data_IF_753926027196
#
_entry.id   IF_753926027196
#
_cell.length_a   1.000
_cell.length_b   1.000
_cell.length_c   1.000
_cell.angle_alpha   90.00
_cell.angle_beta   90.00
_cell.angle_gamma   90.00
#
_symmetry.space_group_name_H-M   'P 1'
#
loop_
_entity.id
_entity.type
_entity.pdbx_description
1 polymer ?
#
# COMPACT_ATOMS: atom_id res chain seq x y z
N UNK A 1 -15.83 -2.05 5.36
CA UNK A 1 -14.69 -0.88 6.27
C UNK A 1 -13.62 -1.63 5.53
N UNK A 2 -12.50 -0.95 5.12
CA UNK A 2 -11.17 -2.15 5.31
C UNK A 2 -11.29 -1.78 6.23
N UNK A 3 -10.23 -2.90 7.45
CA UNK A 3 -10.15 -2.91 7.90
C UNK A 3 -8.59 -2.97 8.71
N UNK A 4 -7.78 -2.10 8.05
CA UNK A 4 -6.26 -1.60 7.88
C UNK A 4 -6.43 -0.04 7.29
N UNK A 5 -7.47 0.89 7.56
CA UNK A 5 -7.05 2.06 7.07
C UNK A 5 -6.65 2.73 8.39
N UNK A 6 -5.34 2.51 8.98
CA UNK A 6 -4.69 3.59 9.92
C UNK A 6 -4.07 4.72 9.21
N UNK A 7 -4.40 6.08 9.07
CA UNK A 7 -4.05 6.89 8.52
C UNK A 7 -3.43 7.76 9.71
N UNK A 8 -2.06 8.19 9.90
CA UNK A 8 -1.74 8.40 10.90
C UNK A 8 -2.63 10.19 11.26
N UNK A 9 -2.11 10.82 10.40
CA UNK A 9 -2.44 12.56 10.47
C UNK A 9 -3.49 12.97 9.03
N UNK A 10 -4.63 13.83 9.31
CA UNK A 10 -5.55 14.83 8.22
C UNK A 10 -6.21 14.27 7.21
N UNK A 11 -6.86 14.78 6.18
CA UNK A 11 -7.87 14.47 5.69
C UNK A 11 -6.90 14.15 4.28
N UNK A 12 -7.04 13.02 3.10
CA UNK A 12 -6.60 12.95 1.93
C UNK A 12 -7.13 13.91 0.48
N UNK A 13 -6.04 13.77 -0.25
CA UNK A 13 -6.41 14.54 -1.26
C UNK A 13 -7.15 13.45 -2.25
N UNK A 14 -8.36 12.66 -2.38
CA UNK A 14 -8.63 11.72 -2.95
C UNK A 14 -9.38 12.33 -4.06
N UNK A 15 -9.40 10.83 -5.40
CA UNK A 15 -9.47 10.92 -6.54
C UNK A 15 -10.51 9.86 -6.93
N UNK A 16 -10.95 9.28 -8.19
CA UNK A 16 -11.05 8.09 -8.32
C UNK A 16 -10.37 8.15 -9.72
N UNK A 17 -9.84 6.83 -9.75
CA UNK A 17 -8.92 5.89 -10.42
C UNK A 17 -9.05 4.63 -11.05
N UNK A 18 -8.76 4.61 -12.45
CA UNK A 18 -8.98 3.14 -13.16
C UNK A 18 -7.81 2.42 -12.07
N UNK A 19 -7.87 1.72 -11.29
CA UNK A 19 -6.85 0.80 -10.75
C UNK A 19 -7.13 -1.05 -11.41
N UNK A 20 -7.76 -1.51 -11.86
CA UNK A 20 -8.25 -2.31 -12.47
C UNK A 20 -9.71 -2.90 -11.63
N UNK A 21 -9.49 -4.44 -12.00
CA UNK A 21 -10.75 -5.10 -10.90
C UNK A 21 -9.43 -6.05 -9.38
N UNK A 22 -10.56 -5.94 -8.98
CA UNK A 22 -9.89 -7.24 -8.05
C UNK A 22 -8.49 -6.10 -7.16
N UNK A 23 -8.62 -4.76 -6.52
CA UNK A 23 -7.98 -4.19 -6.26
C UNK A 23 -8.45 -3.84 -5.02
N UNK A 24 -7.82 -4.01 -3.81
CA UNK A 24 -8.47 -3.97 -2.12
C UNK A 24 -7.92 -2.58 -1.96
N UNK A 25 -9.14 -2.03 -1.08
CA UNK A 25 -8.38 -0.93 0.00
C UNK A 25 -7.77 -1.37 0.76
N UNK A 26 -6.61 0.02 0.91
CA UNK A 26 -5.33 -0.29 1.15
C UNK A 26 -4.73 -0.52 0.83
N UNK A 27 -4.35 -0.54 -0.84
CA UNK A 27 -3.52 -0.94 -1.87
C UNK A 27 -3.14 0.50 -2.09
N UNK A 28 -1.19 0.10 -2.21
CA UNK A 28 -0.24 1.20 -2.87
C UNK A 28 -0.84 0.85 -4.79
N UNK A 29 -1.23 1.71 -5.34
CA UNK A 29 -1.28 1.74 -6.59
C UNK A 29 -0.78 3.43 -7.48
N UNK A 30 -0.34 2.95 -9.11
CA UNK A 30 0.04 3.69 -10.27
C UNK A 30 -0.93 3.95 -10.76
N UNK A 31 -1.28 4.86 -10.94
CA UNK A 31 -2.18 5.62 -11.44
C UNK A 31 -1.58 5.44 -13.26
N UNK A 32 -2.35 4.96 -13.89
CA UNK A 32 -1.83 4.30 -15.73
C UNK A 32 -1.66 5.92 -16.37
N UNK A 33 -2.44 6.92 -15.98
CA UNK A 33 -2.22 7.58 -17.25
C UNK A 33 -1.02 9.13 -16.68
N UNK A 34 -1.07 9.02 -15.78
CA UNK A 34 0.29 10.06 -15.14
C UNK A 34 1.43 9.92 -14.35
N UNK A 35 1.34 8.71 -13.96
CA UNK A 35 2.27 7.51 -13.16
C UNK A 35 2.25 7.76 -11.54
N UNK A 36 0.72 9.08 -11.41
CA UNK A 36 0.95 9.72 -9.92
C UNK A 36 0.76 8.21 -8.93
N UNK A 37 1.24 8.02 -7.91
CA UNK A 37 1.53 7.55 -6.79
C UNK A 37 -0.37 7.25 -5.90
N UNK A 38 -0.76 6.59 -5.27
CA UNK A 38 -1.43 6.76 -4.26
C UNK A 38 -2.07 5.33 -3.58
N UNK A 39 -3.09 5.77 -2.43
CA UNK A 39 -3.59 4.17 -2.01
C UNK A 39 -4.84 4.16 -2.20
N UNK A 40 -5.49 3.10 -2.11
CA UNK A 40 -6.81 2.59 -2.43
C UNK A 40 -7.85 3.07 -0.93
N UNK A 41 -8.84 3.62 -0.61
CA UNK A 41 -9.51 4.04 0.05
C UNK A 41 -10.85 2.84 0.47
N UNK A 42 -10.63 2.19 -0.94
CA UNK A 42 -12.51 1.38 -1.19
C UNK A 42 -11.70 0.31 -2.02
N UNK A 43 -12.25 -0.89 -1.89
CA UNK A 43 -12.11 -1.73 -3.32
C UNK A 43 -12.23 -1.43 -4.52
N UNK A 44 -11.88 -1.59 -5.62
CA UNK A 44 -11.95 -1.49 -6.68
C UNK A 44 -13.61 -2.14 -7.24
N UNK A 45 -14.30 -1.31 -7.73
CA UNK A 45 -15.95 -1.55 -7.83
C UNK A 45 -16.31 -3.28 -8.56
N UNK A 46 -17.29 -4.08 -7.64
CA UNK A 46 -17.14 -5.11 -8.11
C UNK A 46 -16.69 -5.99 -7.64
N UNK A 47 -15.41 -6.36 -6.85
CA UNK A 47 -14.27 -6.96 -6.33
C UNK A 47 -14.69 -7.78 -5.41
N UNK A 48 -14.72 -8.89 -5.51
CA UNK A 48 -14.95 -10.24 -4.53
C UNK A 48 -14.22 -10.51 -3.61
N UNK A 49 -13.94 -11.00 -2.41
CA UNK A 49 -12.89 -11.29 -1.43
C UNK A 49 -13.45 -12.22 -0.60
N UNK A 50 -13.12 -13.12 -0.37
CA UNK A 50 -13.23 -14.43 0.29
C UNK A 50 -12.35 -14.86 1.07
N UNK A 51 -12.47 -14.55 2.45
CA UNK A 51 -11.46 -14.92 3.37
C UNK A 51 -11.76 -16.26 4.24
N UNK A 52 -10.73 -17.05 4.37
CA UNK A 52 -10.54 -18.21 5.33
C UNK A 52 -9.67 -18.18 6.18
N UNK A 53 -9.07 -17.37 6.36
CA UNK A 53 -8.27 -16.93 7.83
C UNK A 53 -8.93 -15.97 8.87
N UNK A 54 -8.61 -16.55 9.79
CA UNK A 54 -9.33 -15.39 11.55
C UNK A 54 -10.66 -15.26 11.29
N UNK A 55 -11.28 -16.53 10.74
CA UNK A 55 -12.99 -16.36 11.13
C UNK A 55 -12.97 -17.47 12.54
N UNK A 56 -14.06 -17.18 13.06
CA UNK A 56 -14.61 -17.98 14.15
C UNK A 56 -14.81 -19.31 13.41
N UNK A 57 -14.38 -20.23 15.07
CA UNK A 57 -14.24 -21.83 14.14
C UNK A 57 -15.25 -22.71 13.93
N UNK A 58 -16.55 -21.89 13.71
CA UNK A 58 -17.77 -22.35 12.91
C UNK A 58 -17.79 -22.43 11.53
N UNK A 59 -16.56 -20.96 11.07
CA UNK A 59 -17.10 -20.76 9.27
C UNK A 59 -15.72 -21.06 8.88
N UNK A 60 -15.88 -21.85 7.76
CA UNK A 60 -14.32 -21.84 6.54
C UNK A 60 -14.07 -21.06 5.45
N UNK A 61 -15.16 -20.13 5.55
CA UNK A 61 -14.58 -18.84 4.44
C UNK A 61 -16.13 -18.08 4.52
N UNK A 62 -16.08 -16.55 4.72
CA UNK A 62 -17.01 -15.67 4.36
C UNK A 62 -16.56 -15.05 2.98
N UNK A 63 -17.67 -14.72 2.22
CA UNK A 63 -17.17 -13.91 1.00
C UNK A 63 -18.11 -12.00 1.09
N UNK A 64 -17.08 -11.65 0.59
CA UNK A 64 -17.68 -10.32 0.61
C UNK A 64 -17.68 -10.01 -0.93
N UNK A 65 -18.40 -9.03 -1.55
CA UNK A 65 -18.50 -8.21 -2.50
C UNK A 65 -18.28 -6.98 -2.49
N UNK A 66 -17.73 -6.21 -2.65
CA UNK A 66 -17.63 -5.10 -2.72
C UNK A 66 -18.58 -4.45 -3.86
N UNK A 67 -19.88 -3.94 -3.37
CA UNK A 67 -21.36 -3.52 -4.69
C UNK A 67 -22.09 -2.97 -3.87
N UNK A 68 -22.95 -2.00 -5.08
CA UNK A 68 -23.49 -0.82 -4.70
C UNK A 68 -23.67 -0.20 -6.15
N UNK A 69 -25.40 0.39 -6.13
CA UNK A 69 -25.16 1.42 -7.45
C UNK A 69 -24.47 2.28 -7.26
N UNK A 70 -23.45 2.39 -8.28
CA UNK A 70 -22.52 3.82 -8.70
C UNK A 70 -21.19 3.29 -8.28
N UNK A 71 -20.77 1.78 -8.40
CA UNK A 71 -19.41 1.35 -7.95
C UNK A 71 -18.87 0.97 -9.77
N UNK A 72 -18.21 1.86 -10.43
CA UNK A 72 -17.82 1.18 -12.01
C UNK A 72 -16.46 0.52 -11.48
N UNK A 73 -16.16 -1.18 -12.35
CA UNK A 73 -16.14 -2.35 -12.18
C UNK A 73 -14.53 -1.47 -12.74
N UNK A 74 -13.26 -1.96 -11.80
CA UNK A 74 -12.22 -1.30 -11.96
C UNK A 74 -11.79 -0.06 -11.30
N UNK A 75 -12.82 0.84 -10.98
CA UNK A 75 -12.36 2.24 -9.97
C UNK A 75 -12.95 2.24 -8.96
N UNK A 76 -11.53 2.75 -8.20
CA UNK A 76 -11.33 2.87 -6.43
C UNK A 76 -11.18 4.24 -6.53
N UNK A 77 -12.07 4.52 -5.33
CA UNK A 77 -11.38 5.94 -4.75
C UNK A 77 -9.95 5.76 -4.12
N UNK A 78 -8.76 6.72 -4.41
CA UNK A 78 -7.46 6.34 -3.66
C UNK A 78 -7.11 8.03 -3.48
N UNK A 79 -6.06 7.73 -2.32
CA UNK A 79 -5.71 9.45 -1.51
C UNK A 79 -4.40 9.07 -1.97
N UNK A 80 -3.87 10.49 -2.08
CA UNK A 80 -2.98 10.52 -2.88
C UNK A 80 -1.60 11.44 -2.26
N UNK A 81 -2.01 11.42 -1.11
CA UNK A 81 -0.96 12.24 0.47
C UNK A 81 -1.48 10.76 1.25
N UNK A 82 -0.37 11.35 2.07
CA UNK A 82 -0.37 10.92 3.34
C UNK A 82 0.84 9.76 4.02
N UNK A 83 0.58 9.69 5.66
CA UNK A 83 1.40 8.04 5.84
C UNK A 83 0.60 7.36 5.91
N UNK A 84 0.89 5.91 5.45
CA UNK A 84 -0.10 4.44 5.58
C UNK A 84 1.33 3.73 5.47
N UNK A 85 0.73 2.58 6.95
CA UNK A 85 1.00 1.74 7.29
C UNK A 85 1.20 0.59 6.03
N UNK A 86 2.61 0.16 5.52
CA UNK A 86 2.91 -0.75 4.96
C UNK A 86 3.93 -1.72 4.98
N UNK A 87 3.52 -3.08 4.11
CA UNK A 87 5.07 -4.53 4.47
C UNK A 87 5.82 -3.43 3.45
N UNK A 88 7.04 -3.34 3.88
CA UNK A 88 8.52 -2.83 2.72
C UNK A 88 9.38 -3.85 3.50
N UNK A 89 9.88 -4.68 2.50
CA UNK A 89 11.08 -5.83 2.46
C UNK A 89 12.46 -4.87 2.42
N UNK A 90 12.77 -5.09 3.53
CA UNK A 90 14.83 -4.93 3.66
C UNK A 90 14.48 -3.48 4.89
N UNK A 91 13.41 -2.88 5.24
CA UNK A 91 13.81 -2.09 6.10
C UNK A 91 14.00 -2.64 7.57
N UNK A 92 14.26 -2.30 8.45
CA UNK A 92 15.17 -2.31 9.90
C UNK A 92 14.05 -2.42 11.14
N UNK A 93 13.44 -2.81 11.89
CA UNK A 93 12.73 -2.47 12.86
C UNK A 93 13.31 -1.40 13.34
N UNK A 94 12.66 -0.32 14.02
CA UNK A 94 13.09 0.69 14.76
C UNK A 94 12.25 0.64 15.88
N UNK A 95 11.94 0.18 16.59
CA UNK A 95 10.84 -0.26 17.89
C UNK A 95 11.46 1.30 18.80
N UNK A 96 10.49 1.75 19.58
CA UNK A 96 10.99 3.09 20.49
C UNK A 96 11.89 1.79 22.14
N UNK A 97 12.33 1.11 21.88
CA UNK A 97 13.18 0.52 23.22
C UNK A 97 14.34 0.94 22.68
N UNK A 98 14.59 0.77 23.96
CA UNK A 98 16.27 1.49 24.46
C UNK A 98 17.17 0.68 24.07
N UNK A 99 16.96 -0.70 23.11
CA UNK A 99 18.34 -1.25 23.02
C UNK A 99 18.21 -1.98 21.91
N UNK A 100 17.45 -1.28 20.66
CA UNK A 100 17.32 -1.66 19.47
C UNK A 100 18.27 -0.78 18.34
N UNK A 101 18.91 -1.33 17.55
CA UNK A 101 19.45 -0.37 16.90
C UNK A 101 18.54 0.68 16.07
N UNK A 102 19.62 2.07 15.65
CA UNK A 102 18.41 2.58 14.67
C UNK A 102 18.15 1.86 14.14
N UNK A 103 16.42 2.05 13.89
CA UNK A 103 15.71 1.29 12.70
C UNK A 103 16.33 2.02 11.75
N UNK A 104 15.43 1.77 10.20
CA UNK A 104 15.76 2.68 8.80
C UNK A 104 15.02 3.99 9.18
N UNK A 105 15.93 4.73 8.89
CA UNK A 105 15.73 6.41 8.89
C UNK A 105 14.65 7.03 8.33
N UNK A 106 13.89 7.92 9.23
CA UNK A 106 13.13 8.71 8.32
C UNK A 106 13.73 9.38 6.98
N UNK A 107 13.14 9.42 5.89
CA UNK A 107 13.67 9.95 4.62
C UNK A 107 13.81 9.00 3.88
N UNK A 108 13.91 7.94 4.43
CA UNK A 108 14.39 6.45 3.43
C UNK A 108 13.22 6.54 1.87
N UNK A 109 14.24 6.50 0.69
CA UNK A 109 13.65 6.08 -0.04
C UNK A 109 12.71 4.65 -0.18
N UNK A 110 11.27 4.59 -0.55
CA UNK A 110 10.72 3.80 -0.68
C UNK A 110 10.01 3.05 -2.38
N UNK A 111 10.36 1.97 -3.02
CA UNK A 111 10.14 1.78 -4.11
C UNK A 111 9.19 0.21 -4.56
N UNK A 112 8.33 0.61 -5.30
CA UNK A 112 7.22 -0.55 -5.77
C UNK A 112 7.75 -1.48 -6.70
N UNK A 113 8.03 -2.25 -6.31
CA UNK A 113 8.28 -3.69 -7.35
C UNK A 113 6.84 -3.75 -8.06
N UNK A 114 6.73 -4.09 -9.36
CA UNK A 114 5.88 -3.93 -10.45
C UNK A 114 5.98 -5.02 -11.25
N UNK A 115 5.11 -6.02 -11.71
CA UNK A 115 5.11 -6.79 -12.22
C UNK A 115 3.60 -6.79 -13.35
N UNK A 116 4.07 -6.70 -14.20
CA UNK A 116 2.65 -6.41 -15.03
C UNK A 116 1.87 -5.21 -14.99
N UNK A 117 2.38 -4.20 -14.58
CA UNK A 117 1.64 -2.90 -14.18
C UNK A 117 0.92 -3.26 -12.64
N UNK A 118 1.41 -3.91 -11.85
CA UNK A 118 0.72 -3.62 -10.57
C UNK A 118 1.96 -4.05 -9.53
N UNK A 119 1.56 -3.31 -8.62
CA UNK A 119 2.78 -3.31 -7.39
C UNK A 119 2.37 -4.74 -6.64
N UNK A 120 3.71 -5.17 -6.66
CA UNK A 120 3.74 -6.77 -5.94
C UNK A 120 4.20 -6.58 -4.54
N UNK A 121 4.96 -5.36 -4.57
CA UNK A 121 5.35 -5.30 -2.99
C UNK A 121 6.17 -3.91 -2.92
N UNK A 122 6.29 -3.69 -2.01
CA UNK A 122 7.26 -2.50 -1.72
C UNK A 122 8.78 -2.57 -0.99
N UNK A 123 10.25 -1.91 -1.34
CA UNK A 123 11.69 -2.46 -1.10
C UNK A 123 12.09 -0.98 -0.92
N UNK A 124 13.19 -0.83 -0.42
CA UNK A 124 14.00 -0.17 -0.22
C UNK A 124 15.55 -0.01 -1.43
N UNK A 125 15.32 -0.98 -2.05
CA UNK A 125 16.00 -0.96 -3.24
C UNK A 125 15.59 -0.65 -4.62
N UNK A 126 16.10 0.59 -5.03
CA UNK A 126 16.01 1.30 -6.46
C UNK A 126 15.71 0.27 -7.60
N UNK A 127 16.18 -0.31 -7.77
CA UNK A 127 17.01 -2.19 -8.31
C UNK A 127 16.59 -3.51 -7.45
N UNK A 128 16.56 -4.21 -8.28
CA UNK A 128 15.89 -5.60 -8.49
C UNK A 128 17.33 -6.50 -7.99
N UNK A 129 18.29 -5.49 -7.78
CA UNK A 129 19.79 -6.63 -7.50
C UNK A 129 20.28 -7.50 -8.33
N UNK A 130 19.82 -7.41 -9.55
CA UNK A 130 20.41 -7.97 -10.93
C UNK A 130 19.68 -7.77 -12.37
N UNK A 131 18.82 -6.90 -12.45
CA UNK A 131 18.27 -6.93 -14.05
C UNK A 131 18.70 -5.50 -14.37
N UNK A 132 19.95 -5.22 -15.41
CA UNK A 132 19.65 -3.81 -15.84
C UNK A 132 18.24 -3.12 -16.48
N UNK A 133 17.47 -4.06 -16.37
CA UNK A 133 15.74 -3.65 -17.54
C UNK A 133 15.41 -3.06 -16.25
N UNK A 134 14.86 -3.21 -14.76
CA UNK A 134 13.74 -3.37 -14.35
C UNK A 134 14.17 -2.32 -12.97
N UNK A 135 13.81 -0.73 -13.02
CA UNK A 135 14.15 0.12 -12.51
C UNK A 135 12.67 -0.39 -11.88
N UNK A 136 12.87 -0.44 -9.93
CA UNK A 136 11.48 -0.04 -9.39
C UNK A 136 11.15 1.05 -9.37
N UNK A 137 9.88 1.20 -9.12
CA UNK A 137 8.87 2.66 -9.33
C UNK A 137 9.00 3.57 -7.85
N UNK A 138 10.26 4.92 -7.85
CA UNK A 138 9.46 5.41 -6.85
C UNK A 138 8.15 5.65 -5.96
N UNK A 139 7.77 5.35 -4.76
CA UNK A 139 6.57 5.90 -4.44
C UNK A 139 6.03 6.56 -3.01
N UNK A 140 7.10 6.68 -2.46
CA UNK A 140 7.39 7.54 -1.21
C UNK A 140 8.56 7.16 -0.39
N UNK A 141 8.18 7.79 1.29
CA UNK A 141 9.51 7.96 1.95
C UNK A 141 8.81 7.10 3.42
N UNK A 142 10.03 6.40 3.88
CA UNK A 142 9.98 6.15 5.43
C UNK A 142 9.62 7.71 6.58
N UNK A 143 8.02 7.67 6.49
CA UNK A 143 7.79 8.85 7.53
C UNK A 143 8.35 9.02 8.74
N UNK A 144 8.61 7.58 9.31
CA UNK A 144 9.29 7.63 10.92
C UNK A 144 9.73 6.11 10.78
N UNK A 145 10.57 6.24 12.02
CA UNK A 145 11.29 4.70 12.48
C UNK A 145 10.02 3.90 12.83
N UNK A 146 8.99 3.68 13.36
CA UNK A 146 8.42 3.56 14.33
C UNK A 146 7.86 1.92 13.03
N UNK A 147 8.44 1.07 12.89
CA UNK A 147 8.82 -0.50 11.80
C UNK A 147 8.75 -1.55 13.04
N UNK A 148 7.54 -2.08 12.53
CA UNK A 148 7.59 -3.43 13.33
C UNK A 148 7.20 -4.90 12.69
N UNK A 149 8.18 -5.86 12.46
CA UNK A 149 8.00 -7.13 11.80
C UNK A 149 7.81 -6.35 10.48
N UNK A 150 8.47 -5.80 9.99
CA UNK A 150 8.74 -5.39 8.48
C UNK A 150 7.56 -4.60 8.20
N UNK A 151 6.79 -4.09 9.17
CA UNK A 151 5.71 -3.02 8.64
C UNK A 151 6.03 -1.49 9.31
N UNK A 152 6.10 -0.85 7.98
CA UNK A 152 6.72 0.62 8.04
C UNK A 152 5.66 1.31 7.95
N UNK A 153 5.32 2.97 8.31
CA UNK A 153 5.18 3.92 7.73
C UNK A 153 5.34 4.84 6.70
N UNK A 154 5.04 4.69 5.50
CA UNK A 154 5.50 4.96 3.84
C UNK A 154 4.52 5.87 4.09
N UNK A 155 5.17 7.69 3.79
CA UNK A 155 4.63 8.63 3.06
C UNK A 155 4.83 9.16 1.51
N UNK A 156 3.38 8.91 1.06
CA UNK A 156 2.92 9.41 -0.69
C UNK A 156 3.01 10.34 -0.55
N UNK A 157 2.88 10.70 -2.09
CA UNK A 157 2.72 12.42 -2.53
C UNK A 157 3.80 13.22 -2.60
N UNK A 158 4.99 12.49 -1.97
CA UNK A 158 6.38 13.71 -1.67
C UNK A 158 6.91 13.92 -3.53
N UNK A 159 7.18 14.97 -3.26
CA UNK A 159 8.37 14.84 -4.45
C UNK A 159 9.45 14.47 -4.56
N UNK A 160 9.82 13.68 -5.73
CA UNK A 160 11.34 13.30 -5.40
C UNK A 160 12.35 13.86 -5.32
#
# INVERSE_FOLDING_TARGET
>A
MADNLYKKYTESKTRRWDVGVGVFGGTPVINKQNGEIGVTLADSGGTTRTETSNLPGSLTSVTRRSAGVGYDSGIAVVARDGSWLFEVTGVTDGETTPNGGAGTNQGTKVYATVTSGVITGLTLAADDGGSPAVDNTYVGIIDDGYIVDGVAPVEIGVAE
#
